data_IF_943089389963
#
_entry.id   IF_943089389963
#
_cell.length_a   1.000
_cell.length_b   1.000
_cell.length_c   1.000
_cell.angle_alpha   90.00
_cell.angle_beta   90.00
_cell.angle_gamma   90.00
#
_symmetry.space_group_name_H-M   'P 1'
#
loop_
_entity.id
_entity.type
_entity.pdbx_description
1 polymer ?
#
# COMPACT_ATOMS: atom_id res chain seq x y z
N UNK A 1 -4.41 7.23 8.45
CA UNK A 1 -5.28 6.10 7.37
C UNK A 1 -6.41 6.25 6.80
N UNK A 2 -7.05 6.03 7.88
CA UNK A 2 -8.68 5.94 7.68
C UNK A 2 -9.52 7.59 7.10
N UNK A 3 -9.09 8.86 7.44
CA UNK A 3 -9.60 9.82 7.16
C UNK A 3 -8.83 10.23 5.09
N UNK A 4 -7.97 9.52 4.94
CA UNK A 4 -7.64 9.48 3.20
C UNK A 4 -8.27 8.71 2.44
N UNK A 5 -8.78 7.48 3.37
CA UNK A 5 -9.81 6.60 2.57
C UNK A 5 -11.23 7.32 2.80
N UNK A 6 -11.25 7.56 3.68
CA UNK A 6 -13.04 8.49 3.32
C UNK A 6 -13.02 9.75 2.81
N UNK A 7 -11.87 10.05 2.09
CA UNK A 7 -11.96 11.23 1.40
C UNK A 7 -11.79 10.65 0.11
N UNK A 8 -10.78 9.68 -0.39
CA UNK A 8 -10.93 8.85 -1.72
C UNK A 8 -12.45 7.75 -1.83
N UNK A 9 -13.34 7.74 -1.06
CA UNK A 9 -14.50 7.27 -0.95
C UNK A 9 -15.49 8.48 -1.45
N UNK A 10 -15.45 9.49 -1.06
CA UNK A 10 -16.49 10.66 -1.73
C UNK A 10 -16.18 10.92 -3.15
N UNK A 11 -14.63 11.15 -3.40
CA UNK A 11 -14.12 11.47 -4.81
C UNK A 11 -14.38 10.34 -5.95
N UNK A 12 -14.18 9.16 -5.53
CA UNK A 12 -14.49 7.94 -6.19
C UNK A 12 -15.57 6.86 -6.00
N UNK A 13 -16.56 6.96 -6.21
CA UNK A 13 -17.54 6.02 -5.54
C UNK A 13 -16.96 4.48 -6.64
N UNK A 14 -16.77 4.25 -7.46
CA UNK A 14 -16.33 3.24 -8.62
C UNK A 14 -15.42 2.38 -7.99
N UNK A 15 -14.43 2.84 -6.79
CA UNK A 15 -13.59 2.16 -6.10
C UNK A 15 -14.35 1.57 -4.61
N UNK A 16 -15.65 2.01 -4.21
CA UNK A 16 -16.08 1.74 -3.30
C UNK A 16 -15.68 0.26 -2.57
N UNK A 17 -16.10 -0.48 -3.01
CA UNK A 17 -15.76 -2.03 -2.62
C UNK A 17 -14.15 -2.28 -2.07
N UNK A 18 -13.31 -1.79 -3.22
CA UNK A 18 -11.87 -1.95 -2.45
C UNK A 18 -11.22 -0.75 -1.27
N UNK A 19 -11.98 0.29 -1.04
CA UNK A 19 -11.86 1.16 -0.38
C UNK A 19 -12.49 0.13 1.10
N UNK A 20 -13.65 -0.37 1.10
CA UNK A 20 -14.04 -0.80 1.93
C UNK A 20 -13.34 -2.20 2.17
N UNK A 21 -12.85 -2.48 1.71
CA UNK A 21 -11.99 -3.65 1.87
C UNK A 21 -10.91 -3.44 2.76
N UNK A 22 -10.08 -2.34 2.46
CA UNK A 22 -8.88 -1.64 3.32
C UNK A 22 -9.10 -0.79 4.32
N UNK A 23 -10.47 -0.16 4.84
CA UNK A 23 -10.78 0.12 6.24
C UNK A 23 -10.79 -1.07 7.23
N UNK A 24 -11.87 -2.43 6.11
CA UNK A 24 -11.90 -3.77 7.22
C UNK A 24 -9.77 -3.70 7.33
N UNK A 25 -9.07 -4.15 6.44
CA UNK A 25 -7.54 -5.11 6.82
C UNK A 25 -7.21 -3.76 7.68
N UNK A 26 -7.37 -2.63 7.70
CA UNK A 26 -6.81 -1.30 8.48
C UNK A 26 -7.40 -1.95 10.40
N UNK A 27 -8.64 -2.06 10.15
CA UNK A 27 -9.01 -2.39 11.54
C UNK A 27 -8.41 -3.49 12.15
N UNK A 28 -8.09 -4.49 11.75
CA UNK A 28 -7.97 -5.67 11.96
C UNK A 28 -6.39 -5.96 12.17
N UNK A 29 -5.74 -5.62 11.15
CA UNK A 29 -4.10 -5.49 11.10
C UNK A 29 -3.35 -4.13 11.90
N UNK A 30 -4.17 -3.03 11.35
CA UNK A 30 -3.62 -1.68 11.37
C UNK A 30 -2.11 -1.02 10.49
N UNK A 31 -2.16 -1.74 9.43
CA UNK A 31 -1.34 -1.71 8.14
C UNK A 31 -2.39 -2.32 6.76
N UNK A 32 -2.16 -1.49 5.45
CA UNK A 32 -2.63 -1.75 4.63
C UNK A 32 -1.42 -3.32 3.81
N UNK A 33 -1.82 -4.45 2.85
CA UNK A 33 -1.11 -4.66 1.96
C UNK A 33 -0.14 -4.28 0.85
N UNK A 34 0.86 -4.54 0.32
CA UNK A 34 1.57 -3.55 -0.68
C UNK A 34 0.86 -3.72 -1.94
N UNK A 35 0.03 -4.31 -1.87
CA UNK A 35 -1.20 -3.96 -3.09
C UNK A 35 -2.42 -3.31 -2.47
N UNK A 36 -2.67 -3.08 -1.26
CA UNK A 36 -3.81 -1.71 -1.05
C UNK A 36 -3.14 -1.07 -0.72
N UNK A 37 -2.12 -0.71 0.01
CA UNK A 37 -1.32 0.48 -0.48
C UNK A 37 -1.38 1.29 -1.49
N UNK A 38 -0.59 0.47 -2.33
CA UNK A 38 -0.37 0.81 -3.68
C UNK A 38 -1.47 1.50 -4.95
N UNK A 39 -2.56 1.13 -4.14
CA UNK A 39 -3.66 1.98 -5.02
C UNK A 39 -4.32 2.85 -4.52
N UNK A 40 -3.83 2.86 -2.73
CA UNK A 40 -4.43 4.05 -2.00
C UNK A 40 -3.30 5.21 -2.26
N UNK A 41 -2.35 4.93 -2.91
CA UNK A 41 -1.30 6.05 -3.31
C UNK A 41 -1.71 6.55 -4.36
N UNK A 42 -1.32 5.16 -5.20
CA UNK A 42 -2.51 5.84 -6.96
C UNK A 42 -3.54 6.90 -6.78
N UNK A 43 -4.05 6.46 -6.19
CA UNK A 43 -5.85 7.02 -6.54
C UNK A 43 -5.56 8.50 -5.54
N UNK A 44 -4.67 8.79 -4.57
CA UNK A 44 -4.43 9.65 -3.92
C UNK A 44 -3.68 10.91 -4.79
N UNK A 45 -2.60 10.42 -5.60
CA UNK A 45 -2.25 10.88 -6.58
C UNK A 45 -3.53 11.40 -7.68
N UNK A 46 -3.84 10.70 -8.46
CA UNK A 46 -5.10 10.61 -9.08
C UNK A 46 -5.53 12.06 -8.79
N UNK A 47 -6.45 11.61 -7.71
CA UNK A 47 -7.55 12.84 -7.04
C UNK A 47 -6.90 14.39 -6.56
N UNK A 48 -5.32 14.34 -6.72
CA UNK A 48 -4.68 15.40 -5.76
C UNK A 48 -5.08 15.19 -4.24
N UNK A 49 -5.01 14.11 -4.00
CA UNK A 49 -5.59 14.18 -2.39
C UNK A 49 -3.90 14.25 -1.61
N UNK A 50 -3.36 15.34 -0.72
CA UNK A 50 -2.57 15.32 -0.24
C UNK A 50 -2.50 14.69 0.95
N UNK A 51 -1.06 14.11 0.88
CA UNK A 51 -1.13 12.78 1.78
C UNK A 51 -0.06 13.53 3.27
N UNK A 52 -1.06 14.12 3.99
CA UNK A 52 -0.30 15.71 5.59
C UNK A 52 0.21 14.30 6.12
N UNK A 53 0.46 13.72 6.48
CA UNK A 53 1.44 12.45 7.36
C UNK A 53 1.66 11.28 6.70
N UNK A 54 2.73 11.18 5.74
CA UNK A 54 3.44 10.06 5.03
C UNK A 54 3.68 8.87 5.69
N UNK A 55 4.86 9.21 6.65
CA UNK A 55 5.08 8.41 8.15
C UNK A 55 4.11 7.51 9.16
N UNK A 56 3.19 7.96 9.13
CA UNK A 56 2.00 7.32 9.97
C UNK A 56 1.32 6.17 9.20
N UNK A 57 1.42 6.17 7.58
CA UNK A 57 1.39 4.95 6.62
C UNK A 57 2.03 4.02 6.87
N UNK A 58 1.65 2.62 7.44
CA UNK A 58 2.13 0.93 7.64
C UNK A 58 1.24 -0.02 6.59
N UNK A 59 3.05 -0.27 5.82
CA UNK A 59 2.76 -1.37 5.27
C UNK A 59 2.67 -2.82 5.70
N UNK A 60 1.88 -3.98 5.56
CA UNK A 60 2.38 -5.39 6.21
C UNK A 60 3.25 -5.97 5.23
N UNK A 61 4.14 -6.55 5.54
CA UNK A 61 4.93 -7.51 5.34
C UNK A 61 5.28 -8.47 6.06
N UNK A 62 4.32 -9.49 6.56
CA UNK A 62 4.36 -10.85 6.98
C UNK A 62 4.64 -11.62 6.54
N UNK A 63 3.38 -12.31 5.96
CA UNK A 63 2.96 -13.13 5.13
C UNK A 63 3.20 -13.72 3.76
N UNK A 64 3.23 -14.90 3.32
CA UNK A 64 3.64 -15.13 1.86
C UNK A 64 2.95 -14.68 0.78
N UNK A 65 1.54 -14.19 1.19
CA UNK A 65 1.00 -13.45 0.25
C UNK A 65 1.02 -11.70 -0.15
N UNK A 66 1.51 -11.01 1.01
CA UNK A 66 2.40 -9.82 1.04
C UNK A 66 3.41 -9.96 0.09
N UNK A 67 4.10 -11.16 0.10
CA UNK A 67 5.58 -10.98 0.06
C UNK A 67 5.03 -11.27 -1.16
N UNK A 68 4.37 -11.89 -1.97
CA UNK A 68 3.79 -12.56 -3.06
C UNK A 68 3.55 -11.39 -3.90
N UNK A 69 2.94 -9.98 -3.69
CA UNK A 69 2.48 -8.86 -3.71
C UNK A 69 3.69 -8.11 -3.81
N UNK A 70 4.37 -8.53 -3.52
CA UNK A 70 5.98 -7.64 -3.71
C UNK A 70 6.59 -8.17 -4.66
N UNK A 71 7.00 -9.44 -4.98
CA UNK A 71 7.63 -10.55 -5.79
C UNK A 71 6.75 -10.17 -7.46
N UNK A 72 5.35 -9.96 -7.52
CA UNK A 72 4.98 -9.26 -8.78
C UNK A 72 4.67 -7.98 -9.05
N UNK A 73 5.19 -7.46 -8.03
CA UNK A 73 4.72 -6.30 -7.99
C UNK A 73 5.75 -4.85 -9.45
N UNK A 74 5.01 -4.32 -9.79
CA UNK A 74 6.15 -3.55 -10.82
C UNK A 74 6.96 -2.72 -10.62
N UNK A 75 8.44 -2.81 -11.22
CA UNK A 75 9.17 -2.12 -10.19
C UNK A 75 9.46 -0.30 -10.02
N UNK A 76 8.50 0.19 -11.11
CA UNK A 76 8.12 1.83 -10.99
C UNK A 76 6.93 1.84 -9.84
N UNK A 77 6.27 1.02 -9.04
CA UNK A 77 5.18 1.10 -8.36
C UNK A 77 5.62 0.15 -7.01
N UNK A 78 6.99 -0.43 -7.09
CA UNK A 78 7.69 -0.10 -6.16
C UNK A 78 8.31 0.63 -5.15
N UNK A 79 8.88 1.18 -6.38
CA UNK A 79 9.79 2.47 -5.87
C UNK A 79 8.40 3.48 -5.73
N UNK A 80 7.78 3.78 -5.80
CA UNK A 80 6.27 4.90 -5.24
C UNK A 80 6.19 4.20 -3.62
N UNK A 81 6.22 3.07 -3.91
CA UNK A 81 5.97 2.26 -2.34
C UNK A 81 7.29 2.64 -1.29
N UNK A 82 8.16 2.58 -1.90
CA UNK A 82 9.16 2.80 -1.06
C UNK A 82 9.81 4.48 -0.55
N UNK A 83 9.12 5.02 -1.21
CA UNK A 83 8.64 6.37 -0.29
C UNK A 83 8.43 6.91 0.61
N UNK A 84 7.07 5.80 1.00
CA UNK A 84 6.53 5.96 2.28
C UNK A 84 7.02 4.31 3.26
N UNK A 85 7.60 3.63 2.90
CA UNK A 85 8.49 2.71 3.72
C UNK A 85 9.69 3.13 4.48
N UNK A 86 9.41 2.54 6.02
CA UNK A 86 11.05 2.48 6.85
C UNK A 86 12.31 1.93 5.48
N UNK A 87 13.26 2.08 6.16
CA UNK A 87 14.91 1.55 5.65
C UNK A 87 14.38 0.07 5.71
N UNK A 88 13.90 -0.66 6.85
CA UNK A 88 14.32 -1.70 7.17
C UNK A 88 13.09 -2.78 6.53
N UNK A 89 11.72 -1.92 5.81
CA UNK A 89 10.93 -2.34 4.86
C UNK A 89 11.43 -2.14 3.66
N UNK A 90 12.05 -1.13 2.82
CA UNK A 90 13.00 -1.18 2.21
C UNK A 90 13.56 -2.46 1.79
N UNK A 91 14.60 -2.38 2.64
CA UNK A 91 15.76 -3.49 2.28
C UNK A 91 14.53 -4.95 2.38
N UNK A 92 14.10 -5.28 2.86
CA UNK A 92 13.14 -6.29 2.81
C UNK A 92 12.19 -6.50 1.38
N UNK A 93 11.58 -5.45 0.76
CA UNK A 93 11.16 -5.85 -0.14
C UNK A 93 12.22 -6.19 -0.98
N UNK A 94 13.61 -5.30 -1.22
CA UNK A 94 14.87 -5.69 -2.21
C UNK A 94 15.28 -7.27 -2.10
N UNK A 95 15.18 -7.40 -0.97
CA UNK A 95 15.51 -8.91 -0.58
C UNK A 95 14.57 -10.04 -1.32
N UNK A 96 13.48 -9.66 -0.80
CA UNK A 96 12.27 -10.39 -1.62
C UNK A 96 12.12 -10.30 -3.35
N UNK A 97 12.50 -9.49 -4.23
CA UNK A 97 12.71 -9.43 -5.34
C UNK A 97 14.17 -9.96 -5.53
N UNK A 98 14.80 -10.35 -5.06
CA UNK A 98 15.84 -10.78 -5.51
C UNK A 98 16.12 -12.33 -5.52
N UNK A 99 14.97 -12.68 -4.14
CA UNK A 99 14.87 -13.73 -4.21
C UNK A 99 14.80 -14.93 -5.70
N UNK A 100 15.50 -15.82 -6.22
CA UNK A 100 15.47 -16.59 -7.63
C UNK A 100 14.54 -17.53 -7.07
N UNK A 101 13.21 -17.79 -7.96
CA UNK A 101 12.36 -19.02 -7.50
C UNK A 101 12.81 -20.12 -8.71
N UNK A 102 12.53 -20.76 -7.74
CA UNK A 102 12.99 -21.99 -8.29
C UNK A 102 11.88 -23.15 -8.60
#
# INVERSE_FOLDING_TARGET
MKLLIDQLIVLNRAFYRYYLEMLLTLEHTHALTPWQMSILLWRAKIFHVEILYPELLRISIGNEQEKDEIRFMKMWKLKELEKVMTVWQRRQCQEIKREKWR
#
